data_IF_962285806325
#
_entry.id   IF_962285806325
#
_cell.length_a   1.000
_cell.length_b   1.000
_cell.length_c   1.000
_cell.angle_alpha   90.00
_cell.angle_beta   90.00
_cell.angle_gamma   90.00
#
_symmetry.space_group_name_H-M   'P 1'
#
loop_
_entity.id
_entity.type
_entity.pdbx_description
1 polymer ?
#
# COMPACT_ATOMS: atom_id res chain seq x y z
N UNK A 1 -16.00 -1.98 9.28
CA UNK A 1 -15.87 -0.58 8.94
C UNK A 1 -14.45 -0.77 8.79
N UNK A 2 -14.28 -0.12 7.59
CA UNK A 2 -12.72 -0.46 6.90
C UNK A 2 -12.37 1.23 7.04
N UNK A 3 -11.03 1.33 6.38
CA UNK A 3 -10.06 2.50 6.72
C UNK A 3 -10.71 3.54 6.04
N UNK A 4 -11.05 3.27 4.69
CA UNK A 4 -11.66 4.17 3.68
C UNK A 4 -12.59 4.73 4.10
N UNK A 5 -13.73 4.46 4.91
CA UNK A 5 -14.77 4.72 5.66
C UNK A 5 -14.29 5.91 6.24
N UNK A 6 -12.98 6.52 6.84
CA UNK A 6 -13.14 7.12 7.22
C UNK A 6 -11.93 8.23 6.65
N UNK A 7 -11.96 8.26 5.41
CA UNK A 7 -11.48 9.21 4.51
C UNK A 7 -12.51 9.88 3.33
N UNK A 8 -12.37 11.29 3.62
CA UNK A 8 -12.92 11.89 2.00
C UNK A 8 -12.17 11.68 1.10
N UNK A 9 -12.75 10.72 0.01
CA UNK A 9 -12.24 10.53 -1.22
C UNK A 9 -12.61 11.48 -2.80
N UNK A 10 -11.81 11.97 -3.35
CA UNK A 10 -11.41 12.72 -4.63
C UNK A 10 -11.22 12.26 -6.02
N UNK A 11 -12.26 11.80 -6.55
CA UNK A 11 -10.93 11.23 -7.61
C UNK A 11 -10.83 11.89 -8.96
N UNK A 12 -9.75 12.55 -9.79
CA UNK A 12 -9.45 13.59 -10.69
C UNK A 12 -9.12 12.53 -11.66
N UNK A 13 -9.60 12.76 -12.89
CA UNK A 13 -9.52 12.30 -13.91
C UNK A 13 -8.45 13.26 -15.15
N UNK A 14 -7.43 12.73 -15.31
CA UNK A 14 -6.08 14.23 -16.19
C UNK A 14 -5.64 13.00 -16.91
N UNK A 15 -5.40 13.31 -17.88
CA UNK A 15 -4.47 12.62 -18.95
C UNK A 15 -3.43 11.79 -18.59
N UNK A 16 -3.10 12.60 -17.34
CA UNK A 16 -1.84 12.22 -16.94
C UNK A 16 -1.44 10.88 -15.99
N UNK A 17 -2.87 10.53 -15.31
CA UNK A 17 -3.21 9.52 -14.64
C UNK A 17 -4.87 9.65 -14.06
N UNK A 18 -5.67 8.90 -13.78
CA UNK A 18 -6.66 8.97 -13.01
C UNK A 18 -6.13 9.29 -11.48
N UNK A 19 -6.58 9.43 -10.34
CA UNK A 19 -5.97 9.58 -9.24
C UNK A 19 -6.75 10.45 -8.19
N UNK A 20 -6.66 9.73 -6.57
CA UNK A 20 -6.91 9.91 -5.90
C UNK A 20 -6.40 10.78 -4.78
N UNK A 21 -7.35 11.54 -4.25
CA UNK A 21 -7.08 12.52 -3.24
C UNK A 21 -7.58 12.03 -1.88
N UNK A 22 -6.98 11.43 -0.91
CA UNK A 22 -7.70 10.53 0.44
C UNK A 22 -7.37 11.82 1.48
N UNK A 23 -8.21 12.34 2.08
CA UNK A 23 -8.01 13.33 3.44
C UNK A 23 -9.11 12.64 4.89
N UNK A 24 -8.15 12.23 5.53
CA UNK A 24 -8.91 12.03 6.54
C UNK A 24 -9.92 12.83 7.55
N UNK A 25 -11.28 11.84 7.68
CA UNK A 25 -12.12 13.21 7.80
C UNK A 25 -12.20 13.92 9.44
N UNK A 26 -12.03 14.58 9.57
CA UNK A 26 -12.21 15.82 10.67
C UNK A 26 -12.80 14.99 11.79
N UNK A 27 -11.63 14.84 12.75
CA UNK A 27 -12.53 14.10 14.11
C UNK A 27 -11.54 12.53 13.86
N UNK A 28 -11.10 11.75 13.05
CA UNK A 28 -11.51 10.67 12.45
C UNK A 28 -10.33 9.58 12.71
N UNK A 29 -9.02 11.17 13.29
CA UNK A 29 -7.68 10.24 13.41
C UNK A 29 -7.31 9.07 13.78
N UNK A 30 -7.79 9.24 15.25
CA UNK A 30 -7.44 8.00 16.11
C UNK A 30 -7.84 7.43 16.12
N UNK A 31 -9.24 6.94 15.50
CA UNK A 31 -9.67 5.51 15.10
C UNK A 31 -9.09 5.15 13.16
N UNK A 32 -8.84 6.04 12.64
CA UNK A 32 -7.84 5.52 11.80
C UNK A 32 -6.84 4.87 12.11
N UNK A 33 -5.93 5.57 13.03
CA UNK A 33 -4.86 4.85 13.60
C UNK A 33 -4.99 3.52 14.10
N UNK A 34 -6.24 3.00 14.89
CA UNK A 34 -6.27 1.94 15.42
C UNK A 34 -6.77 0.82 14.95
N UNK A 35 -7.69 1.40 13.27
CA UNK A 35 -8.19 0.46 12.61
C UNK A 35 -6.32 0.22 11.35
N UNK A 36 -5.97 0.87 11.46
CA UNK A 36 -4.43 1.20 10.43
C UNK A 36 -3.58 -0.50 11.10
N UNK A 37 -3.53 0.17 12.49
CA UNK A 37 -3.16 -0.78 13.24
C UNK A 37 -3.59 -2.26 13.48
N UNK A 38 -4.91 -2.30 13.18
CA UNK A 38 -5.32 -3.78 13.13
C UNK A 38 -5.64 -4.45 12.11
N UNK A 39 -5.71 -3.77 11.05
CA UNK A 39 -5.32 -4.32 9.52
C UNK A 39 -4.15 -4.67 9.34
N UNK A 40 -2.56 -3.64 9.81
CA UNK A 40 -1.59 -4.24 9.89
C UNK A 40 -1.44 -5.64 10.71
N UNK A 41 -1.93 -5.85 11.50
CA UNK A 41 -1.45 -7.37 12.53
C UNK A 41 -2.56 -8.11 11.60
N UNK A 42 -3.50 -8.41 10.87
CA UNK A 42 -4.66 -9.07 9.92
C UNK A 42 -3.78 -9.57 9.26
N UNK A 43 -3.16 -8.55 8.62
CA UNK A 43 -2.33 -9.25 7.45
C UNK A 43 -1.44 -9.76 7.67
N UNK A 44 -0.23 -9.36 8.74
CA UNK A 44 0.90 -9.72 8.69
C UNK A 44 0.70 -11.54 9.65
N UNK A 45 -0.37 -11.41 10.22
CA UNK A 45 -0.71 -12.83 11.16
C UNK A 45 -2.15 -13.59 10.37
N UNK A 46 -2.06 -13.24 8.90
CA UNK A 46 -3.53 -13.97 7.95
C UNK A 46 -3.13 -15.62 7.99
N UNK A 47 -1.79 -15.98 8.36
CA UNK A 47 -1.41 -17.28 7.86
C UNK A 47 -1.50 -17.73 9.32
N UNK A 48 -1.52 -17.10 10.65
CA UNK A 48 -1.34 -17.73 11.92
C UNK A 48 -2.82 -17.20 13.02
N UNK A 49 -3.79 -17.90 12.77
CA UNK A 49 -4.86 -17.79 13.45
C UNK A 49 -5.11 -17.32 14.86
N UNK A 50 -3.78 -17.94 15.38
CA UNK A 50 -3.84 -18.24 17.15
C UNK A 50 -2.99 -17.45 17.80
N UNK A 51 -1.82 -16.48 16.53
CA UNK A 51 -0.98 -15.77 17.31
C UNK A 51 -2.19 -14.14 17.26
N UNK A 52 -3.15 -14.15 16.06
CA UNK A 52 -4.00 -13.23 15.65
C UNK A 52 -4.99 -12.73 17.06
N UNK A 53 -5.36 -14.31 17.21
CA UNK A 53 -6.48 -14.17 18.46
C UNK A 53 -5.83 -14.13 19.69
N UNK A 54 -4.76 -14.05 20.04
CA UNK A 54 -3.72 -14.08 20.61
C UNK A 54 -3.88 -12.26 21.13
N UNK A 55 -3.29 -12.10 20.31
CA UNK A 55 -3.00 -10.19 20.08
C UNK A 55 -4.34 -9.37 20.35
N UNK A 56 -5.47 -9.87 20.07
CA UNK A 56 -7.09 -9.05 19.76
C UNK A 56 -7.19 -9.12 21.50
N UNK A 57 -7.14 -10.98 22.10
CA UNK A 57 -7.50 -10.59 23.38
C UNK A 57 -6.69 -9.72 24.31
N UNK A 58 -5.25 -9.92 24.15
CA UNK A 58 -4.54 -8.50 24.64
C UNK A 58 -4.54 -7.67 24.50
N UNK A 59 -4.73 -7.06 23.38
CA UNK A 59 -5.45 -5.48 23.11
C UNK A 59 -6.79 -4.74 23.54
N UNK A 60 -7.26 -6.26 24.05
CA UNK A 60 -8.95 -5.82 24.71
C UNK A 60 -8.59 -5.84 26.11
N UNK A 61 -7.55 -6.12 26.83
CA UNK A 61 -7.10 -5.98 28.00
C UNK A 61 -7.28 -7.26 28.43
N UNK A 62 -6.96 -8.66 28.07
CA UNK A 62 -6.86 -9.45 28.67
C UNK A 62 -5.59 -9.77 29.16
N UNK A 63 -5.13 -10.44 29.77
CA UNK A 63 -3.49 -11.06 30.58
C UNK A 63 -2.30 -11.26 29.88
N UNK A 64 -1.04 -10.77 30.29
CA UNK A 64 -0.17 -10.40 29.81
C UNK A 64 0.38 -11.53 29.11
N UNK A 65 0.81 -11.76 27.64
CA UNK A 65 1.32 -12.89 27.35
C UNK A 65 2.49 -13.36 27.94
N UNK A 66 2.94 -14.91 27.62
CA UNK A 66 4.34 -15.44 28.25
C UNK A 66 5.34 -14.73 27.39
N UNK A 67 6.45 -15.17 27.50
CA UNK A 67 7.75 -14.72 27.30
C UNK A 67 7.89 -15.14 25.50
N UNK A 68 7.41 -16.64 25.22
CA UNK A 68 7.36 -17.21 24.38
C UNK A 68 6.18 -16.25 23.20
N UNK A 69 4.71 -16.37 23.62
CA UNK A 69 4.16 -15.79 22.79
C UNK A 69 4.78 -14.37 22.29
N UNK A 70 5.23 -13.69 23.23
CA UNK A 70 5.48 -12.13 23.10
C UNK A 70 6.67 -12.55 21.42
N UNK A 71 7.75 -13.06 22.20
CA UNK A 71 8.50 -13.42 21.16
C UNK A 71 7.78 -13.87 19.84
N UNK A 72 7.02 -14.54 19.41
CA UNK A 72 6.45 -15.11 18.19
C UNK A 72 5.62 -13.66 18.12
N UNK A 73 5.14 -13.02 18.82
CA UNK A 73 4.18 -11.65 18.43
C UNK A 73 5.25 -10.57 17.83
N UNK A 74 6.30 -10.77 18.38
CA UNK A 74 7.06 -9.79 18.22
C UNK A 74 7.83 -10.23 16.66
N UNK A 75 8.09 -11.21 16.49
CA UNK A 75 9.09 -11.64 15.00
C UNK A 75 7.73 -11.34 13.77
N UNK A 76 6.72 -11.47 14.06
CA UNK A 76 6.24 -11.53 13.44
C UNK A 76 5.81 -9.60 12.75
N UNK A 77 5.48 -9.21 13.88
CA UNK A 77 4.82 -7.45 14.21
C UNK A 77 6.16 -6.47 14.31
N UNK A 78 7.27 -6.46 14.56
CA UNK A 78 7.79 -5.59 14.88
C UNK A 78 8.84 -5.68 13.18
N UNK A 79 8.98 -6.18 12.52
CA UNK A 79 10.09 -6.22 11.42
C UNK A 79 10.35 -4.49 11.03
N UNK A 80 9.12 -3.99 10.92
CA UNK A 80 9.35 -2.52 10.22
C UNK A 80 9.07 -1.84 11.59
N UNK A 81 8.61 -2.18 12.75
CA UNK A 81 7.83 -1.25 13.75
C UNK A 81 8.94 -1.90 15.15
N UNK A 82 10.02 -2.04 15.07
CA UNK A 82 11.06 -2.55 15.81
C UNK A 82 11.21 -1.33 16.43
N UNK A 83 12.45 -0.46 15.61
CA UNK A 83 12.55 0.84 16.13
C UNK A 83 12.19 1.93 15.62
N UNK A 84 11.48 2.60 17.16
CA UNK A 84 10.78 4.23 16.78
C UNK A 84 11.67 5.35 16.81
N UNK A 85 13.01 4.79 16.80
CA UNK A 85 14.33 6.01 16.21
C UNK A 85 14.29 6.09 14.92
N UNK A 86 14.21 5.09 13.80
CA UNK A 86 14.46 5.07 12.40
C UNK A 86 13.04 5.74 12.27
N UNK A 87 12.62 7.12 12.41
CA UNK A 87 11.49 7.49 11.89
C UNK A 87 11.00 7.28 10.07
N UNK A 88 11.80 7.58 9.49
CA UNK A 88 11.77 7.51 8.34
C UNK A 88 10.96 6.40 7.59
N UNK A 89 11.47 5.04 8.32
CA UNK A 89 11.59 3.74 8.18
C UNK A 89 9.93 3.46 8.80
N UNK A 90 9.46 3.99 9.66
CA UNK A 90 8.22 3.77 10.40
C UNK A 90 7.01 4.34 9.89
N UNK A 91 7.76 5.46 9.02
CA UNK A 91 6.40 6.10 8.47
C UNK A 91 6.20 5.78 7.50
N UNK A 92 7.65 4.97 6.13
CA UNK A 92 7.47 4.30 4.93
C UNK A 92 6.32 3.05 5.26
N UNK A 93 6.29 2.33 6.39
CA UNK A 93 5.85 1.23 6.23
C UNK A 93 4.47 1.88 6.98
N UNK A 94 4.10 2.36 7.73
CA UNK A 94 2.44 2.94 7.93
C UNK A 94 1.86 3.52 6.41
N UNK A 95 2.79 4.04 5.59
CA UNK A 95 2.31 4.80 4.39
C UNK A 95 2.26 3.43 2.98
N UNK A 96 2.43 2.86 3.57
CA UNK A 96 2.86 1.57 2.59
C UNK A 96 1.52 0.68 2.70
N UNK A 97 0.88 0.14 4.29
CA UNK A 97 0.07 -0.25 4.85
C UNK A 97 -1.05 0.04 4.19
N UNK A 98 -1.34 1.67 4.65
CA UNK A 98 -2.48 2.29 4.49
C UNK A 98 -2.83 2.64 3.12
N UNK A 99 -1.76 2.53 1.94
CA UNK A 99 -2.02 2.48 0.48
C UNK A 99 -2.91 0.51 0.11
N UNK A 100 -2.42 -0.62 0.83
CA UNK A 100 -2.80 -1.29 0.78
C UNK A 100 -4.26 -1.63 1.33
N UNK A 101 -4.84 -0.91 2.25
CA UNK A 101 -6.27 -0.89 2.95
C UNK A 101 -6.71 -0.20 2.07
N UNK A 102 -6.08 0.81 1.63
CA UNK A 102 -7.05 1.90 0.67
C UNK A 102 -7.25 1.17 -0.88
N UNK A 103 -6.01 0.56 -1.34
CA UNK A 103 -6.33 0.23 -2.89
C UNK A 103 -7.34 -1.06 -2.84
N UNK A 104 -7.41 -1.23 -1.93
CA UNK A 104 -8.65 -2.37 -1.97
C UNK A 104 -9.85 -2.04 -2.55
N UNK A 105 -10.17 -0.47 -2.00
CA UNK A 105 -12.06 -0.22 -2.06
C UNK A 105 -11.88 1.37 -3.41
N UNK A 106 -10.56 1.23 -3.65
CA UNK A 106 -10.65 2.51 -4.69
C UNK A 106 -10.87 1.44 -6.18
N UNK A 107 -12.70 2.76 -6.55
CA UNK A 107 -13.14 2.32 -8.13
C UNK A 107 -12.09 3.27 -8.49
N UNK A 108 -11.45 2.75 -9.83
CA UNK A 108 -10.15 3.13 -10.05
C UNK A 108 -10.32 3.38 -12.06
N UNK A 109 -9.28 3.69 -12.35
CA UNK A 109 -10.00 3.58 -13.87
C UNK A 109 -10.00 1.95 -14.63
N UNK A 110 -10.18 0.87 -14.21
CA UNK A 110 -10.28 -0.08 -14.39
C UNK A 110 -11.49 -1.03 -13.49
N UNK A 111 -12.11 0.00 -12.74
CA UNK A 111 -13.45 -0.34 -11.33
C UNK A 111 -12.68 -0.96 -10.42
N UNK A 112 -12.97 -1.61 -9.27
CA UNK A 112 -12.20 -2.05 -8.20
C UNK A 112 -11.68 -3.49 -8.10
N UNK A 113 -10.32 -3.36 -7.66
CA UNK A 113 -9.54 -4.73 -8.34
C UNK A 113 -10.24 -5.64 -7.35
N UNK A 114 -10.00 -6.97 -8.01
CA UNK A 114 -10.27 -8.36 -7.47
C UNK A 114 -9.56 -8.50 -6.34
N UNK A 115 -7.83 -8.51 -6.29
CA UNK A 115 -7.16 -8.76 -5.82
C UNK A 115 -6.25 -7.42 -5.44
N UNK A 116 -5.40 -7.17 -3.88
CA UNK A 116 -4.75 -6.49 -4.00
C UNK A 116 -3.44 -7.19 -2.91
N UNK A 117 -2.39 -7.40 -3.31
CA UNK A 117 -1.15 -8.24 -3.19
C UNK A 117 -0.53 -7.30 -2.17
N UNK A 118 -0.27 -7.37 -0.72
CA UNK A 118 -0.12 -6.23 0.49
C UNK A 118 1.57 -6.32 0.53
N UNK A 119 2.16 -5.42 0.87
CA UNK A 119 3.70 -5.00 2.28
C UNK A 119 4.27 -6.81 1.85
N UNK A 120 5.38 -6.87 1.46
CA UNK A 120 5.52 -7.83 2.12
C UNK A 120 6.54 -8.24 3.73
N UNK A 121 6.71 -9.17 3.81
CA UNK A 121 7.19 -9.11 5.35
C UNK A 121 8.41 -9.36 5.49
N UNK A 122 9.52 -8.79 4.21
CA UNK A 122 10.83 -8.93 4.32
C UNK A 122 11.47 -7.69 4.43
N UNK A 123 12.30 -7.50 5.39
CA UNK A 123 13.44 -5.82 5.72
C UNK A 123 14.52 -5.97 4.52
N UNK A 124 14.51 -6.95 3.81
CA UNK A 124 16.07 -7.18 2.94
C UNK A 124 15.59 -7.18 1.39
N UNK A 125 13.99 -6.83 1.13
CA UNK A 125 14.24 -6.66 -0.57
C UNK A 125 13.15 -5.62 -0.67
N UNK A 126 14.37 -4.58 -1.23
CA UNK A 126 14.12 -3.35 -1.58
C UNK A 126 13.31 -3.50 -2.94
N UNK A 127 11.92 -3.47 -3.25
CA UNK A 127 11.20 -3.66 -4.54
C UNK A 127 9.62 -2.86 -4.61
N UNK A 128 9.10 -2.88 -5.56
CA UNK A 128 7.55 -2.64 -5.58
C UNK A 128 6.62 -3.01 -4.36
N UNK A 129 5.93 -2.01 -4.08
CA UNK A 129 5.57 -1.88 -2.47
C UNK A 129 4.09 -2.78 -3.03
N UNK A 130 3.30 -2.80 -4.04
CA UNK A 130 2.25 -3.85 -4.14
C UNK A 130 2.00 -4.06 -5.24
N UNK A 131 0.81 -5.35 -5.34
CA UNK A 131 0.24 -5.11 -6.90
C UNK A 131 -1.49 -5.35 -6.39
N UNK A 132 -2.00 -4.31 -7.39
CA UNK A 132 -3.59 -4.78 -7.76
C UNK A 132 -3.86 -5.46 -9.06
N UNK A 133 -4.44 -6.59 -8.55
CA UNK A 133 -5.49 -7.20 -10.00
C UNK A 133 -6.70 -6.65 -10.08
N UNK A 134 -7.59 -6.47 -11.27
CA UNK A 134 -8.35 -6.28 -11.99
C UNK A 134 -9.48 -7.11 -12.24
N UNK A 135 -10.60 -7.01 -12.52
CA UNK A 135 -11.28 -7.52 -13.47
C UNK A 135 -11.34 -7.12 -14.89
N UNK A 136 -11.19 -7.76 -15.57
CA UNK A 136 -11.25 -7.05 -17.13
C UNK A 136 -12.08 -7.93 -18.09
N UNK A 137 -13.55 -7.80 -18.73
CA UNK A 137 -14.44 -8.96 -19.22
C UNK A 137 -13.36 -9.79 -19.86
N UNK A 138 -13.69 -11.11 -19.83
CA UNK A 138 -13.50 -12.59 -19.58
C UNK A 138 -12.98 -12.60 -21.11
N UNK A 139 -11.22 -12.88 -20.85
CA UNK A 139 -10.86 -13.94 -19.91
C UNK A 139 -9.30 -13.29 -19.81
N UNK A 140 -9.53 -11.75 -19.78
CA UNK A 140 -8.09 -11.48 -19.34
C UNK A 140 -7.61 -10.81 -18.20
N UNK A 141 -7.40 -10.72 -16.96
CA UNK A 141 -6.94 -9.91 -15.91
C UNK A 141 -6.11 -9.06 -16.22
N UNK A 142 -6.27 -7.50 -15.44
CA UNK A 142 -5.40 -6.82 -15.56
C UNK A 142 -4.37 -6.74 -14.34
N UNK A 143 -3.77 -5.89 -14.16
CA UNK A 143 -2.67 -5.57 -12.84
C UNK A 143 -2.18 -4.24 -13.04
N UNK A 144 -1.89 -3.86 -11.85
CA UNK A 144 -1.40 -2.36 -11.70
C UNK A 144 -0.07 -2.92 -10.32
N UNK A 145 1.48 -2.47 -11.20
CA UNK A 145 2.39 -2.43 -10.06
C UNK A 145 2.42 -1.43 -9.86
N UNK A 146 2.48 -1.17 -8.13
CA UNK A 146 2.48 0.35 -7.38
C UNK A 146 3.76 0.24 -6.62
N UNK A 147 3.97 1.44 -6.25
CA UNK A 147 5.17 2.32 -5.77
C UNK A 147 4.71 2.62 -4.81
N UNK A 148 5.01 2.79 -3.13
CA UNK A 148 4.70 3.59 -1.99
C UNK A 148 5.43 4.58 -1.83
N UNK A 149 5.51 5.90 -1.69
CA UNK A 149 6.23 6.54 -0.64
C UNK A 149 5.61 7.81 0.29
N UNK A 150 6.30 7.28 1.46
CA UNK A 150 6.04 8.49 2.40
C UNK A 150 7.06 9.84 1.55
N UNK A 151 6.06 11.31 2.12
CA UNK A 151 6.75 11.85 1.53
C UNK A 151 6.53 13.59 2.80
N UNK A 152 7.37 13.91 3.52
CA UNK A 152 7.26 15.18 4.43
C UNK A 152 8.32 15.82 4.78
N UNK A 153 8.81 16.46 3.00
CA UNK A 153 9.88 16.91 2.96
C UNK A 153 9.15 18.76 2.92
N UNK A 154 9.64 19.73 3.35
CA UNK A 154 9.44 21.17 3.25
C UNK A 154 9.96 21.65 1.33
N UNK A 155 11.04 21.06 0.86
CA UNK A 155 11.54 21.10 -0.22
C UNK A 155 11.28 20.19 -1.61
N UNK A 156 10.67 19.27 -2.07
CA UNK A 156 10.48 18.71 -2.53
C UNK A 156 8.71 18.51 -2.58
N UNK A 157 8.41 18.83 -4.05
CA UNK A 157 7.06 18.74 -4.61
C UNK A 157 6.76 17.25 -4.79
N UNK A 158 5.30 16.66 -4.06
CA UNK A 158 4.76 15.48 -4.53
C UNK A 158 5.14 15.47 -5.90
N UNK A 159 5.24 15.73 -6.76
CA UNK A 159 5.62 15.73 -8.36
C UNK A 159 7.07 15.22 -8.31
N UNK A 160 7.80 15.74 -7.79
CA UNK A 160 9.45 15.49 -7.94
C UNK A 160 9.47 13.68 -7.54
N UNK A 161 8.58 13.33 -5.65
CA UNK A 161 7.98 12.30 -5.37
C UNK A 161 7.68 10.87 -6.34
N UNK A 162 6.60 11.40 -7.12
CA UNK A 162 5.51 10.89 -7.76
C UNK A 162 7.25 10.71 -9.34
N UNK A 163 7.69 11.13 -9.62
CA UNK A 163 8.51 11.45 -10.50
C UNK A 163 9.83 10.11 -10.65
N UNK A 164 10.19 10.35 -9.66
CA UNK A 164 11.21 9.42 -8.51
C UNK A 164 10.74 8.43 -8.37
N UNK A 165 9.75 7.90 -7.64
CA UNK A 165 9.37 6.46 -8.02
C UNK A 165 8.97 5.89 -9.63
N UNK A 166 8.17 6.88 -9.91
CA UNK A 166 7.64 6.32 -11.23
C UNK A 166 9.25 5.54 -12.24
N UNK A 167 10.27 6.42 -12.20
CA UNK A 167 12.18 6.06 -12.46
C UNK A 167 12.37 4.91 -12.08
N UNK A 168 11.85 4.85 -10.68
CA UNK A 168 12.61 3.11 -9.92
C UNK A 168 11.29 2.46 -10.66
N UNK A 169 10.52 2.29 -10.80
CA UNK A 169 9.55 1.24 -11.46
C UNK A 169 9.92 0.87 -13.02
N UNK A 170 10.10 1.85 -13.28
CA UNK A 170 10.27 1.58 -14.90
C UNK A 170 11.82 1.18 -14.98
N UNK A 171 12.73 1.08 -14.16
CA UNK A 171 13.80 0.10 -14.36
C UNK A 171 13.78 -0.96 -13.41
N UNK A 172 13.12 -1.36 -12.41
CA UNK A 172 13.04 -2.33 -11.59
C UNK A 172 12.10 -2.90 -11.57
N UNK A 173 11.12 -2.78 -12.38
CA UNK A 173 9.30 -3.85 -12.08
C UNK A 173 9.80 -5.07 -12.56
N UNK A 174 10.49 -5.38 -13.53
CA UNK A 174 10.45 -7.03 -14.03
C UNK A 174 10.83 -8.15 -13.17
N UNK A 175 11.67 -6.96 -12.07
CA UNK A 175 11.88 -8.22 -10.96
C UNK A 175 11.39 -7.99 -9.85
N UNK A 176 10.53 -7.34 -9.21
CA UNK A 176 9.50 -6.69 -8.54
C UNK A 176 8.69 -8.07 -8.81
N UNK A 177 7.71 -7.39 -10.06
CA UNK A 177 6.98 -9.00 -10.76
C UNK A 177 7.34 -10.10 -10.50
N UNK A 178 8.52 -10.19 -10.67
CA UNK A 178 8.97 -11.94 -10.80
C UNK A 178 9.22 -12.50 -9.51
N UNK A 179 8.93 -11.57 -8.17
CA UNK A 179 9.02 -11.83 -6.80
C UNK A 179 7.65 -12.08 -6.48
N UNK A 180 6.76 -10.95 -6.83
CA UNK A 180 5.24 -10.55 -6.65
C UNK A 180 4.20 -11.92 -7.13
N UNK A 181 4.58 -12.74 -8.32
CA UNK A 181 4.14 -13.88 -9.01
C UNK A 181 4.55 -14.62 -8.28
N UNK A 182 5.08 -14.73 -7.40
CA UNK A 182 5.79 -16.12 -6.29
C UNK A 182 3.95 -16.54 -5.23
N UNK A 183 3.77 -15.33 -4.56
CA UNK A 183 2.47 -15.68 -4.03
C UNK A 183 1.65 -15.40 -4.53
N UNK A 184 1.47 -14.80 -5.43
CA UNK A 184 0.07 -14.75 -6.37
C UNK A 184 -0.05 -15.82 -6.47
N UNK A 185 0.59 -17.42 -7.10
CA UNK A 185 0.59 -18.32 -7.39
C UNK A 185 -0.08 -20.08 -6.23
N UNK A 186 -0.20 -18.51 -5.18
CA UNK A 186 -0.87 -19.65 -4.09
C UNK A 186 -1.96 -19.01 -4.24
N UNK A 187 -2.45 -18.06 -4.76
CA UNK A 187 -4.14 -17.83 -4.60
C UNK A 187 -5.38 -18.30 -4.83
N UNK A 188 -6.02 -18.61 -4.35
CA UNK A 188 -7.22 -19.16 -4.50
C UNK A 188 -8.16 -18.98 -6.08
N UNK A 189 -8.12 -18.14 -6.34
CA UNK A 189 -8.83 -17.32 -7.66
C UNK A 189 -7.42 -18.18 -9.20
N UNK A 190 -8.00 -19.30 -9.56
CA UNK A 190 -7.20 -19.56 -10.79
C UNK A 190 -6.80 -18.94 -12.36
N UNK A 191 -7.57 -17.68 -12.42
CA UNK A 191 -7.27 -16.69 -12.98
C UNK A 191 -6.09 -16.05 -12.37
N UNK A 192 -5.77 -15.80 -11.28
CA UNK A 192 -4.98 -14.58 -10.48
C UNK A 192 -3.77 -15.60 -10.85
N UNK A 193 -3.95 -17.53 -10.34
CA UNK A 193 -3.00 -17.91 -10.43
C UNK A 193 -1.88 -17.84 -12.09
N UNK A 194 -3.39 -17.71 -13.27
CA UNK A 194 -2.58 -17.81 -14.39
C UNK A 194 -2.24 -16.29 -14.90
N UNK A 195 -2.44 -15.32 -14.37
CA UNK A 195 -2.12 -13.96 -14.19
C UNK A 195 -0.54 -14.37 -13.82
N UNK A 196 0.02 -14.94 -13.00
CA UNK A 196 1.22 -15.39 -12.19
C UNK A 196 1.78 -15.47 -12.68
N UNK A 197 1.49 -16.76 -13.39
CA UNK A 197 2.41 -17.10 -14.44
C UNK A 197 2.90 -16.41 -15.87
N UNK A 198 2.26 -15.03 -16.29
CA UNK A 198 2.51 -14.31 -17.14
C UNK A 198 2.70 -12.80 -16.63
N UNK A 199 2.76 -13.11 -15.71
CA UNK A 199 2.50 -10.77 -15.27
C UNK A 199 4.08 -10.80 -16.22
N UNK A 200 5.22 -11.03 -15.67
CA UNK A 200 6.69 -10.64 -15.72
C UNK A 200 6.76 -10.35 -17.61
N UNK A 201 6.02 -11.46 -18.53
CA UNK A 201 6.23 -11.41 -19.60
C UNK A 201 5.16 -10.30 -20.21
N UNK A 202 4.41 -9.91 -19.78
CA UNK A 202 3.35 -9.03 -20.03
C UNK A 202 3.86 -7.51 -20.19
N UNK A 203 4.60 -7.06 -18.93
CA UNK A 203 4.81 -6.01 -18.36
C UNK A 203 6.07 -5.93 -19.45
N UNK A 204 7.19 -6.57 -19.93
CA UNK A 204 8.44 -6.67 -20.29
C UNK A 204 7.76 -6.06 -21.92
N UNK A 205 6.23 -7.04 -21.97
CA UNK A 205 6.17 -7.02 -23.99
C UNK A 205 5.24 -6.00 -24.13
N UNK A 206 4.93 -4.79 -22.51
CA UNK A 206 4.23 -3.59 -22.91
C UNK A 206 2.79 -3.65 -23.08
N UNK A 207 2.53 -4.81 -22.38
CA UNK A 207 0.79 -5.39 -22.82
C UNK A 207 -0.18 -4.44 -22.16
N UNK A 208 -1.37 -4.26 -22.95
CA UNK A 208 -2.55 -3.62 -22.34
C UNK A 208 -2.54 -4.21 -21.13
N UNK A 209 -2.72 -5.07 -20.77
CA UNK A 209 -3.14 -5.71 -19.33
C UNK A 209 -2.18 -5.63 -17.79
N UNK A 210 -1.31 -4.49 -18.46
CA UNK A 210 -0.24 -3.96 -17.57
C UNK A 210 -0.55 -2.80 -17.00
N UNK A 211 -0.31 -2.20 -16.31
CA UNK A 211 -0.50 -0.73 -15.52
C UNK A 211 0.36 -0.29 -14.38
N UNK A 212 0.12 1.44 -14.00
CA UNK A 212 1.56 1.67 -13.19
C UNK A 212 0.79 2.30 -12.03
N UNK A 213 0.93 2.21 -10.87
CA UNK A 213 0.11 3.03 -10.01
C UNK A 213 1.44 3.86 -8.98
N UNK A 214 1.26 4.64 -8.47
CA UNK A 214 1.99 5.79 -7.25
C UNK A 214 1.35 5.87 -6.29
N UNK A 215 1.52 5.53 -5.12
CA UNK A 215 0.72 6.19 -3.86
C UNK A 215 1.71 7.16 -2.94
N UNK A 216 1.12 8.14 -2.73
CA UNK A 216 2.42 9.30 -1.76
C UNK A 216 1.65 9.89 -0.37
N UNK A 217 2.03 9.29 0.92
CA UNK A 217 1.69 9.48 1.88
C UNK A 217 2.46 10.43 2.94
N UNK A 218 1.33 11.75 3.17
CA UNK A 218 2.00 13.19 3.18
C UNK A 218 1.46 13.74 4.33
N UNK A 219 2.29 14.75 5.01
CA UNK A 219 1.65 15.50 6.18
C UNK A 219 0.39 16.58 5.24
N UNK A 220 -1.00 16.61 6.01
CA UNK A 220 -1.72 17.35 5.43
C UNK A 220 -1.73 18.41 5.75
N UNK A 221 -0.75 19.67 4.45
CA UNK A 221 -0.69 21.47 4.94
C UNK A 221 -0.49 22.16 3.45
N UNK A 222 -0.14 21.42 2.40
CA UNK A 222 -0.02 22.14 1.35
C UNK A 222 -1.13 21.72 0.33
N UNK A 223 -1.69 22.93 -0.71
CA UNK A 223 -2.13 22.96 -2.20
C UNK A 223 -1.24 21.73 -2.66
N UNK A 224 -1.92 21.00 -3.31
CA UNK A 224 -1.23 19.63 -4.05
C UNK A 224 -0.99 20.60 -5.34
N UNK A 225 0.49 20.19 -6.36
CA UNK A 225 0.47 20.84 -7.54
C UNK A 225 -0.78 20.16 -8.06
N UNK A 226 -0.70 21.11 -9.49
CA UNK A 226 -1.82 21.48 -10.06
C UNK A 226 -1.92 19.74 -11.31
N UNK A 227 -0.53 19.11 -11.60
CA UNK A 227 0.25 17.95 -11.84
C UNK A 227 0.46 16.90 -11.25
N UNK A 228 -0.15 16.34 -10.23
CA UNK A 228 0.50 15.73 -8.98
C UNK A 228 1.91 14.75 -9.23
N UNK A 229 0.79 13.69 -10.27
CA UNK A 229 1.13 12.23 -11.34
C UNK A 229 1.77 12.47 -12.59
N UNK A 230 2.09 13.56 -13.00
CA UNK A 230 2.82 14.08 -14.44
C UNK A 230 4.30 12.81 -14.20
N UNK A 231 4.57 12.95 -13.11
CA UNK A 231 5.96 11.72 -13.75
C UNK A 231 5.45 10.35 -14.17
N UNK A 232 4.50 9.79 -13.83
CA UNK A 232 3.95 8.61 -14.35
C UNK A 232 3.75 8.49 -16.04
N UNK A 233 3.13 9.52 -16.37
CA UNK A 233 2.74 9.97 -17.96
C UNK A 233 4.35 9.79 -18.50
N UNK A 234 4.99 10.91 -17.84
CA UNK A 234 6.79 10.71 -18.30
C UNK A 234 7.05 9.35 -18.77
N UNK A 235 7.18 8.91 -17.86
CA UNK A 235 7.82 7.17 -17.70
C UNK A 235 7.42 6.25 -18.37
N UNK A 236 5.97 6.12 -18.64
CA UNK A 236 5.25 5.15 -18.67
C UNK A 236 4.44 6.01 -20.09
N UNK A 237 5.10 6.91 -20.94
CA UNK A 237 3.89 7.28 -22.09
C UNK A 237 3.67 5.83 -23.37
N UNK A 238 4.10 4.87 -22.99
CA UNK A 238 3.45 3.91 -23.99
C UNK A 238 2.29 3.50 -23.69
N UNK A 239 1.71 3.54 -22.49
CA UNK A 239 0.01 3.45 -21.97
C UNK A 239 -0.70 4.85 -22.95
N UNK A 240 -1.35 4.17 -23.66
CA UNK A 240 -1.95 5.64 -24.36
C UNK A 240 -2.72 6.04 -23.17
N UNK A 241 -3.83 4.87 -22.72
CA UNK A 241 -4.84 5.61 -22.26
C UNK A 241 -4.39 5.87 -20.45
N UNK A 242 -5.05 6.90 -20.09
CA UNK A 242 -4.60 7.37 -18.43
C UNK A 242 -5.33 6.50 -17.59
N UNK A 243 -6.09 5.42 -17.24
CA UNK A 243 -6.31 4.90 -17.18
C UNK A 243 -5.36 3.24 -16.40
N UNK A 244 -4.65 3.64 -17.26
CA UNK A 244 -3.13 1.98 -16.78
C UNK A 244 -2.53 2.74 -15.89
N UNK A 245 -2.44 4.49 -15.45
CA UNK A 245 -1.80 4.91 -14.96
C UNK A 245 -2.46 5.90 -13.38
N UNK A 246 -2.53 4.98 -12.62
CA UNK A 246 -3.23 5.58 -10.96
C UNK A 246 -2.15 6.54 -9.96
N UNK A 247 -2.79 6.96 -9.33
CA UNK A 247 -1.96 8.05 -8.44
C UNK A 247 -3.29 8.04 -7.29
N UNK A 248 -2.52 7.69 -5.56
CA UNK A 248 -3.03 7.78 -4.76
C UNK A 248 -2.04 9.37 -3.65
N UNK A 249 -2.71 10.35 -3.25
CA UNK A 249 -2.33 10.92 -2.24
C UNK A 249 -3.03 10.89 -0.82
N UNK A 250 -2.20 10.48 0.16
CA UNK A 250 -3.15 10.25 1.22
C UNK A 250 -2.29 11.31 2.02
N UNK A 251 -3.34 12.19 2.34
CA UNK A 251 -3.04 13.20 3.22
C UNK A 251 -3.45 13.02 5.03
N UNK A 252 -2.44 12.85 5.72
CA UNK A 252 -1.92 12.14 7.18
C UNK A 252 -2.11 13.18 8.09
N UNK A 253 -2.57 14.15 8.74
CA UNK A 253 -2.28 14.95 9.65
C UNK A 253 -1.15 14.45 10.63
N UNK A 254 0.10 15.39 10.93
CA UNK A 254 1.55 14.87 11.74
C UNK A 254 1.80 13.60 11.01
N UNK A 255 1.87 13.48 10.44
CA UNK A 255 2.29 11.89 9.77
C UNK A 255 3.35 10.90 10.40
N UNK A 256 4.69 12.00 11.12
CA UNK A 256 5.29 11.28 12.12
C UNK A 256 4.35 10.46 13.20
N UNK A 257 3.87 11.96 13.86
CA UNK A 257 2.81 10.70 15.16
C UNK A 257 1.86 10.21 14.81
N UNK A 258 1.03 10.32 13.69
CA UNK A 258 0.26 9.34 13.08
C UNK A 258 1.52 8.17 13.32
N UNK A 259 1.93 7.55 12.86
CA UNK A 259 2.75 6.20 12.42
C UNK A 259 3.48 6.10 13.81
N UNK A 260 3.59 6.56 14.63
CA UNK A 260 4.04 6.43 16.16
C UNK A 260 2.69 5.83 16.82
N UNK A 261 1.88 6.53 17.05
CA UNK A 261 0.42 5.82 17.53
C UNK A 261 0.19 4.75 16.77
N UNK A 262 -0.06 4.73 15.43
CA UNK A 262 0.17 3.23 14.86
C UNK A 262 0.74 2.44 15.36
N UNK A 263 2.08 2.45 15.63
CA UNK A 263 2.84 1.75 16.20
C UNK A 263 2.24 1.25 17.88
N UNK A 264 2.23 2.28 18.50
CA UNK A 264 1.83 2.09 19.88
C UNK A 264 0.68 0.95 20.14
N UNK A 265 -0.42 1.12 19.21
CA UNK A 265 -1.05 0.40 19.30
C UNK A 265 -1.36 -0.87 18.38
N UNK A 266 -0.17 -1.14 17.99
CA UNK A 266 0.35 -2.54 17.44
C UNK A 266 0.83 -2.85 18.86
N UNK A 267 1.77 -2.48 19.25
CA UNK A 267 2.27 -2.85 20.63
C UNK A 267 1.45 -2.87 21.99
N UNK A 268 0.30 -2.58 22.09
CA UNK A 268 -0.13 -2.81 23.17
C UNK A 268 -1.40 -4.52 23.02
N UNK A 269 -1.03 -4.94 21.96
CA UNK A 269 -1.52 -6.28 21.40
C UNK A 269 -1.00 -7.31 21.80
N UNK A 270 0.47 -6.70 22.38
CA UNK A 270 1.87 -7.74 22.15
C UNK A 270 2.73 -7.38 24.12
N UNK A 271 2.57 -6.40 24.35
CA UNK A 271 2.97 -6.25 25.90
C UNK A 271 1.79 -6.07 26.34
#
# INVERSE_FOLDING_TARGET
MRVTDHFTLTLTQHDDAWWFRAQIIDGHRDEVVQLVAADIVRRQLASNPSALASWIARRAGGSPHDDPTKAELKAYLLSDFADDSNRPRLQGAVVEHLWASMAEDLYGGWGMPIHVEPPHFSVIDHGGDGLSVYDSDDPELRFRLWESKRHDSATKSVTEVVTGASGQLREHAAEYLARMSKPLQLNDDPRIQQLAGKIVKLWTSRDAAGGVGVSVGTTARRALPSRPFRGLRREFSHFETPQHREGLVIEIPRLKEFARDVRAEILKGIE
#
